data_IF_564158746879
#
_entry.id   IF_564158746879
#
_cell.length_a   1.000
_cell.length_b   1.000
_cell.length_c   1.000
_cell.angle_alpha   90.00
_cell.angle_beta   90.00
_cell.angle_gamma   90.00
#
_symmetry.space_group_name_H-M   'P 1'
#
loop_
_entity.id
_entity.type
_entity.pdbx_description
1 polymer ?
#
# COMPACT_ATOMS: atom_id res chain seq x y z
N UNK A 1 -22.54 20.57 6.07
CA UNK A 1 -23.05 19.94 5.66
C UNK A 1 -23.98 18.68 6.71
N UNK A 2 -23.16 18.34 7.92
CA UNK A 2 -23.49 17.54 8.50
C UNK A 2 -24.95 18.08 9.66
N UNK A 3 -25.20 19.75 9.55
CA UNK A 3 -26.16 20.34 10.83
C UNK A 3 -27.54 19.88 10.15
N UNK A 4 -27.68 18.76 10.81
CA UNK A 4 -29.71 18.38 10.96
C UNK A 4 -29.61 17.17 10.42
N UNK A 5 -28.04 16.07 9.69
CA UNK A 5 -28.68 14.92 9.45
C UNK A 5 -29.40 14.17 10.48
N UNK A 6 -30.17 13.37 10.16
CA UNK A 6 -30.95 12.59 10.46
C UNK A 6 -31.65 11.42 9.55
N UNK A 7 -31.07 10.55 9.81
CA UNK A 7 -31.18 9.32 8.90
C UNK A 7 -32.85 8.38 9.47
N UNK A 8 -33.37 8.97 10.21
CA UNK A 8 -34.99 8.52 10.49
C UNK A 8 -36.08 9.49 9.71
N UNK A 9 -35.87 10.67 8.89
CA UNK A 9 -36.21 11.56 9.04
C UNK A 9 -36.63 11.84 7.03
N UNK A 10 -37.93 11.45 6.78
CA UNK A 10 -38.08 11.85 5.19
C UNK A 10 -38.78 12.80 5.33
N UNK A 11 -38.28 13.64 5.65
CA UNK A 11 -38.78 15.20 5.29
C UNK A 11 -37.58 15.74 3.96
N UNK A 12 -38.23 16.86 3.19
CA UNK A 12 -37.73 17.64 2.15
C UNK A 12 -36.24 17.81 2.21
N UNK A 13 -35.84 18.26 3.74
CA UNK A 13 -34.62 18.98 3.79
C UNK A 13 -33.11 17.68 3.96
N UNK A 14 -34.13 16.48 4.60
CA UNK A 14 -33.19 15.40 4.74
C UNK A 14 -33.21 14.61 3.62
N UNK A 15 -33.81 14.74 2.44
CA UNK A 15 -33.85 14.40 0.90
C UNK A 15 -32.87 15.34 0.37
N UNK A 16 -32.73 16.56 0.62
CA UNK A 16 -32.09 17.18 -0.10
C UNK A 16 -30.59 17.46 0.11
N UNK A 17 -29.99 16.77 1.45
CA UNK A 17 -29.01 16.80 2.03
C UNK A 17 -28.37 15.59 1.61
N UNK A 18 -29.71 14.04 1.59
CA UNK A 18 -29.25 12.71 0.64
C UNK A 18 -28.46 13.20 -0.67
N UNK A 19 -29.13 13.81 -1.79
CA UNK A 19 -29.09 13.90 -3.14
C UNK A 19 -27.13 14.85 -2.97
N UNK A 20 -27.07 15.84 -2.51
CA UNK A 20 -26.16 16.42 -1.86
C UNK A 20 -24.87 16.04 -2.25
N UNK A 21 -24.92 14.97 -0.44
CA UNK A 21 -23.93 14.50 -0.34
C UNK A 21 -23.94 13.03 -1.16
N UNK A 22 -24.53 12.53 -2.11
CA UNK A 22 -24.17 11.36 -2.66
C UNK A 22 -23.34 11.92 -4.13
N UNK A 23 -23.95 13.36 -4.53
CA UNK A 23 -22.81 14.28 -5.72
C UNK A 23 -21.46 14.46 -4.81
N UNK A 24 -21.58 14.87 -3.82
CA UNK A 24 -20.23 14.97 -2.96
C UNK A 24 -19.37 14.14 -2.87
N UNK A 25 -20.14 12.76 -2.52
CA UNK A 25 -19.44 11.52 -2.49
C UNK A 25 -18.30 10.99 -3.64
N UNK A 26 -19.66 10.98 -4.59
CA UNK A 26 -18.96 10.70 -6.27
C UNK A 26 -17.67 11.53 -6.71
N UNK A 27 -18.05 13.17 -6.18
CA UNK A 27 -16.65 13.18 -6.40
C UNK A 27 -15.29 13.01 -5.87
N UNK A 28 -15.72 12.76 -4.36
CA UNK A 28 -14.79 12.68 -3.83
C UNK A 28 -13.92 10.93 -3.97
N UNK A 29 -14.75 10.20 -4.40
CA UNK A 29 -14.47 8.61 -5.09
C UNK A 29 -13.82 9.13 -6.12
N UNK A 30 -13.70 9.70 -7.18
CA UNK A 30 -13.05 9.99 -8.10
C UNK A 30 -11.51 10.77 -8.01
N UNK A 31 -11.67 12.18 -7.07
CA UNK A 31 -10.45 12.48 -6.65
C UNK A 31 -9.54 11.34 -5.86
N UNK A 32 -10.24 10.89 -4.76
CA UNK A 32 -9.11 9.80 -4.35
C UNK A 32 -8.85 8.81 -4.53
N UNK A 33 -9.46 8.40 -6.19
CA UNK A 33 -9.36 7.35 -7.31
C UNK A 33 -7.99 7.71 -7.92
N UNK A 34 -8.21 8.75 -8.30
CA UNK A 34 -7.04 9.48 -8.65
C UNK A 34 -5.45 9.80 -7.93
N UNK A 35 -6.04 10.29 -6.54
CA UNK A 35 -4.86 10.43 -5.66
C UNK A 35 -3.86 8.48 -5.48
N UNK A 36 -4.72 7.29 -5.66
CA UNK A 36 -4.27 6.22 -5.47
C UNK A 36 -3.62 6.07 -7.32
N UNK A 37 -4.40 6.57 -7.55
CA UNK A 37 -3.30 6.37 -9.29
C UNK A 37 -2.01 7.14 -9.65
N UNK A 38 -1.87 8.40 -8.81
CA UNK A 38 -1.06 9.42 -8.33
C UNK A 38 0.06 9.25 -8.13
N UNK A 39 0.04 7.86 -7.03
CA UNK A 39 1.23 6.77 -6.11
C UNK A 39 1.65 6.17 -7.55
N UNK A 40 1.43 5.03 -8.35
CA UNK A 40 2.17 4.70 -9.77
C UNK A 40 2.80 5.73 -10.79
N UNK A 41 1.86 6.84 -10.53
CA UNK A 41 2.52 7.63 -11.34
C UNK A 41 3.63 8.84 -11.06
N UNK A 42 3.82 8.78 -10.12
CA UNK A 42 4.66 9.50 -9.11
C UNK A 42 5.91 8.61 -9.27
N UNK A 43 5.87 7.38 -8.84
CA UNK A 43 6.78 6.57 -8.89
C UNK A 43 7.33 6.32 -10.21
N UNK A 44 6.73 6.04 -11.38
CA UNK A 44 6.85 6.03 -12.34
C UNK A 44 7.44 7.58 -13.12
N UNK A 45 7.09 8.37 -12.78
CA UNK A 45 7.85 9.77 -13.46
C UNK A 45 9.23 9.89 -12.24
N UNK A 46 9.29 9.51 -11.20
CA UNK A 46 10.68 9.12 -10.53
C UNK A 46 11.26 8.32 -10.98
N UNK A 47 11.14 7.05 -11.63
CA UNK A 47 12.23 5.98 -12.17
C UNK A 47 12.35 7.07 -13.57
N UNK A 48 11.69 7.56 -14.47
CA UNK A 48 11.92 8.05 -15.88
C UNK A 48 12.74 8.92 -15.78
N UNK A 49 12.87 10.13 -14.58
CA UNK A 49 13.96 10.92 -14.83
C UNK A 49 15.36 10.63 -14.22
N UNK A 50 15.55 9.45 -14.14
CA UNK A 50 16.87 9.12 -13.53
C UNK A 50 18.00 9.61 -14.79
N UNK A 51 17.31 9.25 -15.77
CA UNK A 51 18.72 9.21 -16.91
C UNK A 51 19.17 11.02 -17.11
N UNK A 52 18.26 11.51 -16.72
CA UNK A 52 18.96 13.18 -16.36
C UNK A 52 19.64 13.48 -15.03
N UNK A 53 19.77 12.93 -14.19
CA UNK A 53 20.42 13.32 -13.14
C UNK A 53 21.67 11.93 -13.09
N UNK A 54 23.03 12.78 -12.88
CA UNK A 54 24.00 12.49 -12.41
C UNK A 54 24.35 11.27 -11.59
N UNK A 55 24.84 10.02 -11.41
CA UNK A 55 24.34 9.22 -10.42
C UNK A 55 23.22 8.08 -10.50
N UNK A 56 21.81 9.31 -11.01
CA UNK A 56 20.90 8.14 -10.44
C UNK A 56 20.71 6.81 -11.56
N UNK A 57 20.50 5.85 -10.76
CA UNK A 57 20.29 4.84 -12.00
C UNK A 57 19.05 4.39 -11.62
N UNK A 58 17.66 4.55 -10.99
CA UNK A 58 16.28 4.57 -11.09
C UNK A 58 15.89 5.75 -10.06
N UNK A 59 14.58 5.47 -9.92
CA UNK A 59 13.88 6.14 -9.10
C UNK A 59 14.54 6.40 -7.52
N UNK A 60 15.01 5.45 -6.68
CA UNK A 60 15.79 5.70 -5.68
C UNK A 60 16.72 7.00 -5.71
N UNK A 61 17.68 6.68 -7.13
CA UNK A 61 18.52 8.12 -7.36
C UNK A 61 17.70 9.57 -7.28
N UNK A 62 16.65 9.86 -8.40
CA UNK A 62 15.99 10.80 -8.01
C UNK A 62 15.24 11.43 -6.66
N UNK A 63 14.69 10.09 -5.76
CA UNK A 63 14.33 9.87 -4.76
C UNK A 63 15.16 11.01 -3.84
N UNK A 64 16.31 10.74 -4.06
CA UNK A 64 17.94 11.20 -3.05
C UNK A 64 18.28 12.39 -3.97
N UNK A 65 17.94 12.87 -4.96
CA UNK A 65 18.58 14.19 -5.32
C UNK A 65 17.72 15.23 -4.25
N UNK A 66 17.14 15.47 -3.59
CA UNK A 66 16.36 16.36 -3.06
C UNK A 66 16.13 15.46 -1.75
N UNK A 67 15.97 16.17 -0.40
CA UNK A 67 15.52 16.16 0.55
C UNK A 67 14.17 15.88 0.95
N UNK A 68 12.90 16.21 -0.24
CA UNK A 68 11.78 16.36 -0.22
C UNK A 68 11.90 14.98 -0.71
N UNK A 69 12.42 14.09 -1.61
CA UNK A 69 11.79 13.26 -2.20
C UNK A 69 11.39 11.75 -1.32
N UNK A 70 12.42 11.05 -0.83
CA UNK A 70 11.91 10.18 0.36
C UNK A 70 10.30 10.70 1.44
N UNK A 71 10.54 12.17 1.47
CA UNK A 71 9.13 12.60 2.62
C UNK A 71 7.70 12.83 1.32
N UNK A 72 7.92 12.67 0.38
CA UNK A 72 6.68 12.77 -0.71
C UNK A 72 6.78 11.58 -0.86
N UNK A 73 7.91 10.85 -1.24
CA UNK A 73 7.09 9.30 -1.46
C UNK A 73 6.24 8.71 -0.24
N UNK A 74 6.89 9.05 0.85
CA UNK A 74 6.22 8.55 2.43
C UNK A 74 4.92 9.06 2.64
N UNK A 75 4.77 10.63 2.35
CA UNK A 75 3.49 10.95 2.20
C UNK A 75 2.17 10.61 1.49
N UNK A 76 2.82 10.22 -0.14
CA UNK A 76 1.77 9.59 -1.24
C UNK A 76 1.55 8.68 -0.51
N UNK A 77 2.14 7.43 0.07
CA UNK A 77 1.52 6.15 0.14
C UNK A 77 0.55 6.16 1.80
N UNK A 78 0.89 7.25 2.24
CA UNK A 78 -0.01 7.65 3.23
C UNK A 78 -1.64 8.16 3.00
N UNK A 79 -1.28 9.11 2.07
CA UNK A 79 -2.35 9.66 1.38
C UNK A 79 -3.35 8.57 0.65
N UNK A 80 -2.69 7.71 -0.81
CA UNK A 80 -2.85 6.72 -0.97
C UNK A 80 -3.90 5.51 -0.22
N UNK A 81 -2.89 4.75 1.07
CA UNK A 81 -3.64 3.96 2.00
C UNK A 81 -4.83 4.71 2.32
N UNK A 82 -4.91 6.23 3.10
CA UNK A 82 -6.08 6.54 3.63
C UNK A 82 -7.00 6.88 2.70
N UNK A 83 -6.87 6.93 1.51
CA UNK A 83 -7.82 7.42 0.09
C UNK A 83 -8.86 6.13 -0.17
N UNK A 84 -7.84 4.72 0.17
CA UNK A 84 -8.49 3.66 0.01
C UNK A 84 -9.41 3.27 1.30
N UNK A 85 -8.96 3.05 2.75
CA UNK A 85 -10.03 2.97 3.36
C UNK A 85 -11.15 3.95 3.40
N UNK A 86 -11.33 5.26 2.87
CA UNK A 86 -11.82 6.16 2.91
C UNK A 86 -12.98 5.27 1.69
N UNK A 87 -12.36 5.25 0.72
CA UNK A 87 -13.27 4.32 -0.61
C UNK A 87 -13.88 2.40 0.17
N UNK A 88 -13.37 2.07 0.81
CA UNK A 88 -14.08 0.70 1.17
C UNK A 88 -14.87 1.57 2.24
N UNK A 89 -14.81 2.57 3.11
CA UNK A 89 -15.79 2.83 3.95
C UNK A 89 -17.19 3.19 3.23
N UNK A 90 -16.63 4.11 1.95
CA UNK A 90 -17.91 4.18 1.27
C UNK A 90 -18.56 3.46 0.64
N UNK A 91 -17.92 2.22 0.13
CA UNK A 91 -18.56 1.26 -0.31
C UNK A 91 -19.36 0.61 0.47
N UNK A 92 -18.97 -0.15 2.11
CA UNK A 92 -19.40 -0.60 2.84
C UNK A 92 -21.27 0.41 3.05
N UNK A 93 -21.00 1.38 3.43
CA UNK A 93 -22.07 2.85 3.71
C UNK A 93 -23.25 2.64 2.62
N UNK A 94 -22.54 2.77 1.36
CA UNK A 94 -23.57 3.08 0.43
C UNK A 94 -24.54 1.36 -0.14
N UNK A 95 -23.95 0.19 0.51
CA UNK A 95 -24.52 -1.19 0.99
C UNK A 95 -25.19 -1.18 1.94
N UNK A 96 -25.89 0.25 2.76
CA UNK A 96 -26.70 -0.15 3.58
C UNK A 96 -27.70 1.08 3.17
N UNK A 97 -29.38 1.18 3.36
CA UNK A 97 -29.81 1.90 2.84
C UNK A 97 -29.73 3.18 3.72
N UNK A 98 -29.58 3.29 5.11
CA UNK A 98 -29.86 4.14 5.87
C UNK A 98 -28.34 5.23 6.07
N UNK A 99 -27.48 4.72 5.10
CA UNK A 99 -26.32 5.33 5.61
C UNK A 99 -25.46 5.68 6.54
N UNK A 100 -25.53 5.06 7.61
CA UNK A 100 -25.19 4.99 8.95
C UNK A 100 -23.80 5.64 8.89
N UNK A 101 -22.61 5.62 8.24
CA UNK A 101 -21.55 6.14 7.98
C UNK A 101 -21.00 7.21 7.80
N UNK A 102 -22.15 7.92 7.25
CA UNK A 102 -22.11 9.29 6.68
C UNK A 102 -21.10 10.25 7.47
N UNK A 103 -20.98 10.17 9.10
CA UNK A 103 -20.27 10.93 9.88
C UNK A 103 -18.54 10.74 9.94
N UNK A 104 -18.78 9.48 9.98
CA UNK A 104 -17.37 8.92 10.18
C UNK A 104 -16.34 8.86 8.69
N UNK A 105 -17.35 8.72 7.35
CA UNK A 105 -16.56 9.32 6.24
C UNK A 105 -16.21 10.67 6.64
N UNK A 106 -17.21 11.71 6.75
CA UNK A 106 -16.83 12.98 6.77
C UNK A 106 -15.42 13.37 7.86
N UNK A 107 -15.70 12.77 8.81
CA UNK A 107 -14.54 13.15 10.18
C UNK A 107 -13.26 12.67 9.24
N UNK A 108 -12.97 11.48 8.42
CA UNK A 108 -12.06 10.71 7.67
C UNK A 108 -11.36 11.55 6.37
N UNK A 109 -12.42 12.55 6.30
CA UNK A 109 -12.07 13.14 5.10
C UNK A 109 -11.56 14.30 5.68
N UNK A 110 -11.87 15.24 7.06
CA UNK A 110 -10.37 16.06 7.51
C UNK A 110 -9.97 16.13 7.87
N UNK A 111 -9.39 14.89 8.34
CA UNK A 111 -7.70 14.11 8.04
C UNK A 111 -7.29 13.70 6.84
N UNK A 112 -7.97 13.46 5.70
CA UNK A 112 -7.26 13.11 4.46
C UNK A 112 -7.10 14.00 3.72
N UNK A 113 -7.93 15.25 3.73
CA UNK A 113 -7.88 17.03 2.86
C UNK A 113 -6.00 17.11 3.31
N UNK A 114 -5.79 17.45 4.52
CA UNK A 114 -4.61 18.08 4.47
C UNK A 114 -3.27 17.40 4.57
N UNK A 115 -3.92 16.15 4.18
CA UNK A 115 -3.18 15.07 4.14
C UNK A 115 -2.31 15.41 2.34
N UNK A 116 -3.38 15.27 1.49
CA UNK A 116 -3.05 15.70 -0.02
C UNK A 116 -3.04 16.72 -0.26
N UNK A 117 -3.28 17.97 0.90
CA UNK A 117 -2.25 18.81 0.41
C UNK A 117 -0.90 19.36 0.44
N UNK A 118 -0.70 18.43 1.79
CA UNK A 118 0.89 18.46 1.96
C UNK A 118 1.46 17.38 1.00
N UNK A 119 0.58 16.22 0.54
CA UNK A 119 1.36 15.14 -0.58
C UNK A 119 1.47 15.97 -2.11
N UNK A 120 0.78 17.47 -2.52
CA UNK A 120 0.60 18.21 -3.70
C UNK A 120 1.68 19.02 -3.17
N UNK A 121 1.89 19.79 -2.04
CA UNK A 121 2.91 20.46 -1.86
C UNK A 121 4.25 20.35 -1.51
N UNK A 122 4.64 18.52 -1.18
CA UNK A 122 5.88 17.85 -1.17
C UNK A 122 5.90 17.38 -2.49
N UNK A 123 5.08 17.16 -3.12
CA UNK A 123 5.12 16.85 -4.75
C UNK A 123 5.49 18.08 -5.86
N UNK A 124 5.01 19.03 -5.65
CA UNK A 124 5.68 20.17 -6.35
C UNK A 124 6.96 20.44 -5.77
N UNK A 125 7.17 20.75 -4.84
CA UNK A 125 8.59 21.23 -4.17
C UNK A 125 9.39 20.49 -4.49
N UNK A 126 9.35 18.79 -4.48
CA UNK A 126 10.49 17.82 -4.96
C UNK A 126 10.46 18.30 -6.40
N UNK A 127 10.04 18.13 -6.67
CA UNK A 127 9.59 18.48 -8.82
C UNK A 127 10.29 19.79 -9.26
N UNK A 128 9.97 20.71 -8.55
CA UNK A 128 10.68 22.26 -8.62
C UNK A 128 11.97 22.24 -8.15
N UNK A 129 12.29 21.82 -7.63
CA UNK A 129 13.92 21.81 -6.83
C UNK A 129 14.67 20.75 -7.31
N UNK A 130 14.52 20.00 -7.97
CA UNK A 130 14.98 19.30 -9.28
C UNK A 130 16.32 19.94 -9.70
N UNK A 131 17.53 19.47 -9.47
CA UNK A 131 18.81 20.55 -9.74
C UNK A 131 19.22 18.87 -10.79
N UNK A 132 19.32 19.19 -12.37
CA UNK A 132 20.16 17.85 -13.17
C UNK A 132 21.63 18.00 -12.69
N UNK A 133 22.36 19.55 -12.07
CA UNK A 133 23.91 19.36 -11.66
C UNK A 133 24.07 18.31 -10.70
N UNK A 134 23.29 17.94 -9.47
CA UNK A 134 23.46 17.63 -8.72
C UNK A 134 23.57 15.87 -8.61
N UNK A 135 24.86 15.95 -8.46
CA UNK A 135 25.47 13.86 -7.94
C UNK A 135 24.64 13.65 -6.88
N UNK A 136 23.69 12.60 -7.47
CA UNK A 136 22.93 11.65 -6.40
C UNK A 136 23.51 10.60 -6.10
N UNK A 137 23.71 9.52 -4.62
CA UNK A 137 23.85 8.60 -4.72
C UNK A 137 23.31 7.51 -5.55
N UNK A 138 24.04 6.34 -6.04
CA UNK A 138 23.30 5.57 -6.55
C UNK A 138 21.91 4.33 -5.34
N UNK A 139 21.64 4.12 -5.67
CA UNK A 139 21.01 2.73 -4.88
C UNK A 139 21.74 1.90 -4.28
N UNK A 140 23.01 1.53 -4.89
CA UNK A 140 24.18 0.49 -4.41
C UNK A 140 24.86 1.06 -3.38
N UNK A 141 24.90 2.67 -3.09
CA UNK A 141 25.80 3.23 -1.25
C UNK A 141 24.28 3.19 -0.51
N UNK A 142 22.92 3.24 -0.68
CA UNK A 142 22.50 3.16 0.09
C UNK A 142 21.47 2.03 0.43
N UNK A 143 21.43 0.82 0.01
CA UNK A 143 20.98 -0.61 0.09
C UNK A 143 22.63 -1.08 0.16
N UNK A 144 23.81 -0.72 0.65
CA UNK A 144 24.68 -1.72 0.58
C UNK A 144 24.67 -2.18 2.38
N UNK A 145 25.24 -3.38 2.15
CA UNK A 145 25.27 -4.00 3.87
C UNK A 145 26.16 -2.92 4.58
N UNK A 146 27.18 -2.35 4.15
CA UNK A 146 28.25 -1.39 4.93
C UNK A 146 27.52 0.28 5.36
N UNK A 147 26.39 0.01 4.88
CA UNK A 147 26.16 1.44 5.34
C UNK A 147 25.23 1.81 6.24
N UNK A 148 24.72 2.95 6.53
CA UNK A 148 23.65 2.90 8.34
C UNK A 148 22.76 3.44 7.03
N UNK A 149 21.73 3.13 8.49
CA UNK A 149 19.97 3.37 8.33
C UNK A 149 19.18 2.12 7.79
N UNK A 150 17.59 2.73 7.96
CA UNK A 150 17.18 1.52 7.77
C UNK A 150 17.36 0.51 6.14
N UNK A 151 17.56 1.58 5.22
CA UNK A 151 17.77 1.09 4.15
C UNK A 151 18.83 -0.02 4.33
N UNK A 152 19.76 -0.01 4.59
CA UNK A 152 21.15 -0.66 5.12
C UNK A 152 20.87 -1.78 5.69
N UNK A 153 19.90 -1.68 6.91
CA UNK A 153 19.51 -2.53 7.82
C UNK A 153 18.75 -3.19 7.20
N UNK A 154 17.99 -3.11 6.27
CA UNK A 154 16.86 -4.13 5.15
C UNK A 154 17.95 -5.22 4.64
N UNK A 155 19.14 -4.27 3.45
CA UNK A 155 20.05 -5.03 2.80
C UNK A 155 21.16 -5.73 3.36
N UNK A 156 21.14 -5.59 4.69
CA UNK A 156 22.24 -6.37 5.94
C UNK A 156 22.19 -7.80 6.27
N UNK A 157 20.11 -8.14 5.61
CA UNK A 157 19.59 -9.10 6.21
C UNK A 157 20.04 -10.58 5.68
N UNK A 158 21.22 -11.90 5.77
CA UNK A 158 21.16 -12.96 5.04
C UNK A 158 20.01 -13.31 4.60
N UNK A 159 20.36 -13.90 2.94
CA UNK A 159 19.10 -14.03 2.09
C UNK A 159 18.59 -15.20 2.42
N UNK A 160 18.98 -16.68 2.95
CA UNK A 160 18.38 -17.25 3.57
C UNK A 160 17.11 -16.95 4.42
N UNK A 161 17.93 -15.84 5.16
CA UNK A 161 16.84 -15.57 6.75
C UNK A 161 15.72 -14.63 6.14
N UNK A 162 16.11 -13.85 5.04
CA UNK A 162 14.80 -13.11 4.20
C UNK A 162 13.91 -13.82 3.94
N UNK A 163 14.39 -14.98 2.78
CA UNK A 163 13.57 -15.96 2.47
C UNK A 163 13.04 -16.67 3.34
N UNK A 164 13.11 -16.91 4.72
CA UNK A 164 12.52 -17.84 5.71
C UNK A 164 11.35 -16.99 5.93
N UNK A 165 11.75 -15.59 6.41
CA UNK A 165 10.95 -14.82 7.12
C UNK A 165 9.87 -14.98 6.03
N UNK A 166 9.96 -14.26 4.56
CA UNK A 166 8.95 -13.93 3.85
C UNK A 166 8.26 -14.76 3.68
N UNK A 167 8.74 -16.54 3.33
CA UNK A 167 7.87 -17.39 3.12
C UNK A 167 6.83 -17.80 4.48
N UNK A 168 7.92 -17.58 5.55
CA UNK A 168 7.12 -18.16 6.87
C UNK A 168 5.99 -17.01 7.33
N UNK A 169 6.37 -15.69 6.84
CA UNK A 169 4.94 -14.71 7.23
C UNK A 169 3.96 -15.22 6.13
N UNK A 170 4.25 -15.39 4.78
CA UNK A 170 3.22 -15.57 3.99
C UNK A 170 2.20 -17.04 4.45
N UNK A 171 3.01 -18.29 4.77
CA UNK A 171 1.92 -18.90 5.57
C UNK A 171 1.35 -18.94 6.49
N UNK A 172 1.75 -17.87 7.95
CA UNK A 172 1.45 -17.57 8.53
C UNK A 172 0.19 -16.68 8.68
N UNK A 173 0.19 -15.83 7.47
CA UNK A 173 -1.23 -14.92 7.18
C UNK A 173 -1.91 -15.66 6.15
N UNK A 174 -1.44 -16.18 5.37
CA UNK A 174 -2.35 -17.60 4.78
C UNK A 174 -3.46 -18.45 5.84
N UNK A 175 -2.50 -18.92 6.79
CA UNK A 175 -3.34 -19.79 7.79
C UNK A 175 -4.53 -18.72 8.66
N UNK A 176 -4.33 -17.46 8.85
CA UNK A 176 -4.67 -16.38 9.84
C UNK A 176 -5.67 -16.39 8.65
N UNK A 177 -5.88 -16.29 7.80
CA UNK A 177 -6.70 -16.16 6.94
C UNK A 177 -7.99 -17.33 6.42
N UNK A 178 -7.36 -18.12 6.58
CA UNK A 178 -8.38 -19.53 6.44
C UNK A 178 -8.80 -20.02 7.77
N UNK A 179 -7.96 -19.61 8.65
CA UNK A 179 -8.87 -19.08 10.24
C UNK A 179 -9.91 -18.28 10.29
N UNK A 180 -9.84 -16.92 10.12
CA UNK A 180 -10.83 -15.98 9.84
C UNK A 180 -11.98 -16.62 8.92
N UNK A 181 -11.73 -16.99 7.66
CA UNK A 181 -13.17 -17.43 7.37
C UNK A 181 -13.90 -18.73 7.58
N UNK A 182 -13.64 -19.28 8.57
CA UNK A 182 -14.33 -20.34 9.30
C UNK A 182 -14.47 -19.58 11.09
N UNK A 183 -13.77 -18.97 11.37
CA UNK A 183 -14.19 -18.39 12.45
C UNK A 183 -14.98 -17.86 12.73
N UNK A 184 -16.29 -17.49 13.78
CA UNK A 184 -17.12 -16.46 14.43
C UNK A 184 -16.66 -15.31 15.32
N UNK A 185 -15.57 -15.63 15.50
CA UNK A 185 -14.92 -14.94 16.28
C UNK A 185 -14.28 -13.29 16.22
N UNK A 186 -14.42 -11.96 16.84
CA UNK A 186 -13.98 -10.70 16.45
C UNK A 186 -12.54 -11.11 15.97
N UNK A 187 -11.76 -11.84 17.50
CA UNK A 187 -10.37 -11.96 17.16
C UNK A 187 -9.81 -12.22 16.20
N UNK A 188 -10.40 -12.74 15.11
CA UNK A 188 -9.60 -13.34 14.33
C UNK A 188 -9.22 -12.10 12.85
N UNK A 189 -9.85 -10.95 13.22
CA UNK A 189 -9.83 -10.34 12.02
C UNK A 189 -8.65 -9.64 12.51
N UNK A 190 -8.44 -9.34 13.79
CA UNK A 190 -7.30 -8.55 14.15
C UNK A 190 -6.23 -9.29 14.19
N UNK A 191 -5.71 -10.68 14.40
CA UNK A 191 -4.72 -11.72 14.10
C UNK A 191 -4.47 -11.35 12.22
N UNK A 192 -5.36 -11.61 11.69
CA UNK A 192 -5.27 -11.33 10.50
C UNK A 192 -4.55 -9.74 9.84
N UNK A 193 -5.06 -8.49 10.32
CA UNK A 193 -4.83 -7.54 10.24
C UNK A 193 -3.04 -7.57 10.42
N UNK A 194 -2.49 -8.13 11.96
CA UNK A 194 -1.25 -7.98 12.33
C UNK A 194 -0.51 -8.96 11.75
N UNK A 195 -0.81 -9.87 11.13
CA UNK A 195 -0.58 -10.83 10.07
C UNK A 195 -0.43 -10.44 8.44
N UNK A 196 -1.09 -9.44 7.93
CA UNK A 196 -0.96 -8.85 7.03
C UNK A 196 0.01 -7.73 7.28
N UNK A 197 0.60 -6.96 8.02
CA UNK A 197 1.40 -6.14 8.79
C UNK A 197 2.53 -6.92 8.35
N UNK A 198 2.27 -7.82 9.19
CA UNK A 198 4.00 -8.35 9.37
C UNK A 198 4.06 -9.00 7.71
N UNK A 199 3.41 -9.15 7.20
CA UNK A 199 3.63 -10.11 5.56
C UNK A 199 4.20 -8.63 5.11
N UNK A 200 3.55 -7.97 4.91
CA UNK A 200 4.47 -6.13 4.78
C UNK A 200 5.41 -6.30 4.81
N UNK A 201 6.12 -6.27 6.10
CA UNK A 201 7.50 -5.83 6.48
C UNK A 201 8.47 -7.19 5.87
N UNK A 202 7.85 -8.28 6.35
CA UNK A 202 8.47 -9.34 5.82
C UNK A 202 9.11 -9.45 3.82
N UNK A 203 8.22 -8.77 3.87
CA UNK A 203 7.91 -8.85 2.05
C UNK A 203 8.65 -7.96 1.89
N UNK A 204 9.15 -6.85 2.04
CA UNK A 204 9.63 -5.64 2.32
C UNK A 204 11.08 -5.79 2.24
N UNK A 205 11.33 -6.59 3.08
CA UNK A 205 12.54 -6.92 3.78
C UNK A 205 13.24 -8.28 3.01
N UNK A 206 12.41 -9.16 2.70
CA UNK A 206 13.03 -10.55 1.91
C UNK A 206 12.75 -10.13 0.23
N UNK A 207 12.20 -9.14 -0.55
CA UNK A 207 12.74 -8.49 -1.62
C UNK A 207 14.35 -7.84 -1.72
N UNK A 208 14.24 -6.53 -1.01
CA UNK A 208 15.57 -6.04 -0.86
C UNK A 208 16.77 -7.27 -0.38
N UNK A 209 16.69 -7.89 0.81
CA UNK A 209 17.77 -8.88 0.87
C UNK A 209 18.12 -10.09 0.02
N UNK A 210 16.84 -10.67 -0.41
CA UNK A 210 17.03 -11.55 -1.44
C UNK A 210 16.82 -12.02 -2.90
N UNK A 211 15.11 -11.74 -2.96
CA UNK A 211 14.10 -11.50 -3.84
C UNK A 211 14.73 -10.87 -5.39
N UNK A 212 15.21 -9.68 -4.88
CA UNK A 212 15.64 -8.14 -6.01
C UNK A 212 17.57 -8.89 -6.57
N UNK A 213 18.16 -9.36 -5.14
CA UNK A 213 19.47 -10.03 -5.62
C UNK A 213 19.46 -11.52 -6.67
N UNK A 214 18.04 -12.12 -6.82
CA UNK A 214 17.73 -13.38 -7.39
C UNK A 214 17.21 -13.40 -8.80
N UNK A 215 16.38 -11.89 -8.78
CA UNK A 215 15.98 -11.22 -9.80
C UNK A 215 17.43 -10.37 -11.01
N UNK A 216 18.20 -9.61 -10.23
CA UNK A 216 19.62 -9.49 -10.75
C UNK A 216 20.33 -10.11 -11.32
N UNK A 217 20.51 -11.52 -10.89
CA UNK A 217 21.44 -12.24 -10.64
C UNK A 217 22.59 -11.72 -10.14
N UNK A 218 22.99 -10.78 -9.33
CA UNK A 218 23.97 -10.02 -8.81
C UNK A 218 24.15 -9.78 -7.10
N UNK A 219 24.62 -10.75 -6.50
CA UNK A 219 24.73 -10.94 -4.95
C UNK A 219 24.42 -9.01 -4.21
N UNK A 220 25.60 -8.20 -4.57
CA UNK A 220 25.82 -7.46 -4.41
C UNK A 220 24.31 -6.19 -4.37
N UNK A 221 23.81 -6.34 -5.22
CA UNK A 221 22.30 -5.69 -6.40
C UNK A 221 21.06 -5.66 -5.30
N UNK A 222 20.75 -4.31 -4.76
CA UNK A 222 19.86 -5.07 -3.72
C UNK A 222 18.74 -3.63 -3.78
N UNK A 223 18.23 -2.97 -4.86
CA UNK A 223 17.90 -1.95 -4.91
C UNK A 223 16.48 -2.67 -5.19
N UNK A 224 15.11 -1.98 -4.44
CA UNK A 224 13.91 -2.32 -4.56
C UNK A 224 13.28 -1.62 -5.93
N UNK A 225 13.83 -0.50 -6.34
CA UNK A 225 12.99 0.21 -7.61
C UNK A 225 13.92 -0.20 -8.94
N UNK A 226 14.82 -1.15 -9.01
CA UNK A 226 14.90 -1.25 -9.99
C UNK A 226 14.10 -2.22 -10.81
N UNK A 227 13.69 -3.49 -10.04
CA UNK A 227 12.78 -4.40 -10.57
C UNK A 227 11.32 -3.57 -11.29
N UNK A 228 11.19 -2.09 -11.13
CA UNK A 228 10.04 -2.09 -11.97
C UNK A 228 10.46 -1.19 -13.00
N UNK A 229 11.66 -1.20 -13.58
CA UNK A 229 12.46 -1.22 -14.81
C UNK A 229 12.05 -2.23 -16.12
N UNK A 230 12.31 -1.39 -17.15
CA UNK A 230 12.04 -2.73 -18.00
C UNK A 230 13.27 -3.68 -18.33
N UNK A 231 14.40 -3.16 -17.74
CA UNK A 231 15.67 -4.43 -18.08
C UNK A 231 15.69 -5.63 -17.07
N UNK A 232 14.29 -5.57 -15.87
CA UNK A 232 13.87 -6.82 -15.58
C UNK A 232 12.46 -6.93 -15.77
N UNK A 233 11.91 -7.02 -16.78
CA UNK A 233 10.80 -7.42 -17.33
C UNK A 233 9.63 -6.85 -16.59
N UNK A 234 9.95 -5.44 -15.74
CA UNK A 234 8.70 -4.72 -15.19
C UNK A 234 7.96 -5.46 -13.60
N UNK A 235 8.56 -6.94 -13.28
CA UNK A 235 8.72 -7.57 -12.67
C UNK A 235 7.86 -7.20 -10.87
N UNK A 236 8.82 -5.95 -10.66
CA UNK A 236 8.29 -4.96 -9.70
C UNK A 236 6.94 -5.00 -9.67
N UNK A 237 6.25 -4.49 -10.56
CA UNK A 237 4.79 -4.03 -10.46
C UNK A 237 3.75 -5.37 -9.98
N UNK A 238 3.62 -6.54 -10.80
CA UNK A 238 2.87 -7.35 -9.85
C UNK A 238 3.55 -7.90 -8.48
N UNK A 239 4.56 -7.95 -7.94
CA UNK A 239 5.08 -8.25 -7.05
C UNK A 239 4.93 -7.30 -6.17
N UNK A 240 4.54 -5.94 -6.45
CA UNK A 240 4.49 -4.76 -4.77
C UNK A 240 2.92 -4.78 -5.34
N UNK A 241 2.12 -5.02 -6.27
CA UNK A 241 0.26 -5.09 -6.56
C UNK A 241 -0.11 -6.18 -5.57
N UNK A 242 0.69 -7.68 -5.74
CA UNK A 242 0.60 -8.30 -4.81
C UNK A 242 0.61 -8.37 -3.55
N UNK A 243 1.78 -8.31 -3.07
CA UNK A 243 1.81 -7.87 -1.38
C UNK A 243 0.95 -6.69 -0.45
N UNK A 244 0.99 -5.10 -1.43
CA UNK A 244 -0.23 -4.11 -0.83
C UNK A 244 -1.20 -4.48 -1.18
N UNK A 245 -1.94 -5.43 -2.35
CA UNK A 245 -3.01 -5.88 -2.18
C UNK A 245 -3.70 -7.04 -0.77
N UNK A 246 -2.15 -7.68 -0.52
CA UNK A 246 -2.47 -8.92 0.50
C UNK A 246 -2.91 -7.94 1.65
N UNK A 247 -1.70 -6.69 2.41
CA UNK A 247 -2.13 -6.24 3.06
C UNK A 247 -3.10 -5.29 3.59
N UNK A 248 -3.77 -4.77 1.85
CA UNK A 248 -4.36 -3.65 2.32
C UNK A 248 -5.89 -4.71 2.61
N UNK A 249 -6.12 -5.79 1.81
CA UNK A 249 -7.47 -6.68 2.29
C UNK A 249 -7.32 -7.03 3.26
N UNK A 250 -5.96 -7.58 3.98
CA UNK A 250 -5.92 -8.04 5.51
C UNK A 250 -6.31 -6.69 6.30
N UNK A 251 -5.67 -6.07 6.65
CA UNK A 251 -6.17 -5.23 7.27
C UNK A 251 -7.28 -4.39 7.60
N UNK A 252 -8.28 -4.28 6.06
CA UNK A 252 -9.58 -3.81 6.36
C UNK A 252 -10.48 -4.33 6.86
N UNK A 253 -10.46 -5.94 7.30
CA UNK A 253 -11.31 -6.26 7.83
C UNK A 253 -12.06 -6.19 9.43
N UNK A 254 -10.08 -5.46 10.08
CA UNK A 254 -10.29 -5.39 11.70
C UNK A 254 -10.50 -3.61 11.34
N UNK A 255 -10.03 -2.99 10.72
CA UNK A 255 -9.58 -1.36 10.76
C UNK A 255 -11.46 -0.82 10.43
N UNK A 256 -12.57 -1.38 9.48
CA UNK A 256 -13.94 -1.25 9.55
C UNK A 256 -14.64 -2.40 10.13
N UNK A 257 -14.00 -2.78 11.23
CA UNK A 257 -14.75 -3.57 11.81
C UNK A 257 -15.73 -2.87 12.82
N UNK A 258 -15.81 -1.81 12.96
CA UNK A 258 -16.30 -0.68 14.06
C UNK A 258 -17.94 -0.67 13.67
N UNK A 259 -18.10 -0.48 12.02
CA UNK A 259 -18.88 -0.35 11.00
C UNK A 259 -20.16 -1.28 11.20
N UNK A 260 -20.07 -2.69 11.90
CA UNK A 260 -20.93 -3.86 12.45
C UNK A 260 -21.38 -2.82 13.13
N UNK A 261 -21.75 -2.24 13.89
CA UNK A 261 -22.07 -2.24 14.92
C UNK A 261 -23.20 -0.54 14.86
N UNK A 262 -23.60 -0.21 13.77
CA UNK A 262 -24.15 0.95 13.22
C UNK A 262 -25.14 0.57 11.93
N UNK A 263 -26.57 1.07 12.34
CA UNK A 263 -27.60 1.19 11.94
C UNK A 263 -27.84 -0.09 10.68
N UNK A 264 -28.08 -1.24 11.50
CA UNK A 264 -28.31 -2.60 10.49
C UNK A 264 -26.83 -3.25 9.84
N UNK A 265 -25.46 -2.47 9.88
CA UNK A 265 -24.91 -2.98 8.81
C UNK A 265 -24.24 -4.15 9.13
N UNK A 266 -24.46 -5.10 9.96
CA UNK A 266 -24.10 -6.25 10.61
C UNK A 266 -23.36 -7.33 9.54
N UNK A 267 -24.88 -7.55 8.60
CA UNK A 267 -24.56 -8.40 7.96
C UNK A 267 -23.65 -7.88 6.62
N UNK A 268 -24.15 -6.39 6.23
CA UNK A 268 -23.24 -6.23 4.97
C UNK A 268 -21.57 -6.03 5.26
N UNK A 269 -21.14 -6.13 6.67
CA UNK A 269 -20.23 -5.96 7.38
C UNK A 269 -19.24 -7.15 7.26
N UNK A 270 -20.16 -8.22 7.62
CA UNK A 270 -19.72 -9.43 7.43
C UNK A 270 -19.56 -10.06 6.41
N UNK A 271 -20.10 -9.44 5.37
CA UNK A 271 -19.97 -10.10 3.83
C UNK A 271 -18.94 -9.43 3.37
N UNK A 272 -18.11 -7.80 3.56
CA UNK A 272 -16.88 -7.65 2.82
C UNK A 272 -15.90 -8.26 3.78
N UNK A 273 -15.85 -8.46 5.00
CA UNK A 273 -15.08 -8.96 5.61
C UNK A 273 -14.27 -10.23 5.11
N UNK A 274 -15.50 -11.56 4.91
CA UNK A 274 -15.44 -12.11 4.15
C UNK A 274 -14.37 -12.42 2.77
N UNK A 275 -15.01 -11.62 1.93
CA UNK A 275 -14.63 -11.02 0.77
C UNK A 275 -13.59 -10.73 0.57
N UNK A 276 -13.04 -9.48 1.63
CA UNK A 276 -11.42 -8.84 1.85
C UNK A 276 -10.25 -9.79 2.41
N UNK A 277 -10.73 -10.60 3.23
CA UNK A 277 -9.81 -11.90 3.64
C UNK A 277 -9.69 -12.46 2.35
N UNK A 278 -10.73 -13.57 1.90
CA UNK A 278 -10.27 -14.36 0.45
C UNK A 278 -9.47 -13.36 -0.64
N UNK A 279 -9.63 -12.52 -0.41
CA UNK A 279 -8.80 -11.46 -1.50
C UNK A 279 -6.92 -11.22 -1.11
N UNK A 280 -7.74 -11.52 0.44
CA UNK A 280 -6.05 -11.31 1.27
C UNK A 280 -5.03 -12.10 0.51
N UNK A 281 -5.93 -13.60 1.18
CA UNK A 281 -4.83 -14.65 1.05
C UNK A 281 -5.14 -14.89 -0.31
N UNK A 282 -6.00 -14.61 -1.09
CA UNK A 282 -5.57 -14.65 -3.04
C UNK A 282 -3.99 -14.06 -3.43
N UNK A 283 -3.96 -12.72 -2.79
CA UNK A 283 -2.78 -11.75 -3.09
C UNK A 283 -1.72 -12.53 -2.70
N UNK A 284 -1.21 -12.98 -1.27
CA UNK A 284 -0.58 -13.41 -0.72
C UNK A 284 0.08 -14.33 -1.25
N UNK A 285 -0.62 -15.44 -1.98
CA UNK A 285 -0.52 -16.71 -2.60
C UNK A 285 0.00 -16.18 -3.88
N UNK A 286 -0.28 -15.23 -4.40
CA UNK A 286 -0.08 -15.06 -6.07
C UNK A 286 1.32 -13.72 -5.48
N UNK A 287 1.57 -13.44 -4.84
CA UNK A 287 2.83 -12.60 -4.08
C UNK A 287 4.22 -13.68 -3.58
N UNK A 288 3.81 -14.79 -2.78
CA UNK A 288 4.64 -16.18 -2.30
C UNK A 288 4.80 -16.45 -3.58
N UNK A 289 4.33 -16.92 -4.64
CA UNK A 289 4.11 -17.72 -5.68
C UNK A 289 4.85 -17.13 -6.78
N UNK A 290 5.03 -15.91 -7.06
CA UNK A 290 5.51 -15.14 -7.77
C UNK A 290 7.36 -14.96 -7.16
N UNK A 291 7.26 -15.14 -5.78
CA UNK A 291 8.80 -14.78 -5.10
C UNK A 291 9.74 -16.33 -5.38
N UNK A 292 8.72 -17.08 -5.22
CA UNK A 292 9.54 -18.49 -5.28
C UNK A 292 9.61 -18.94 -6.71
N UNK A 293 8.34 -18.31 -7.44
CA UNK A 293 9.36 -18.56 -8.96
C UNK A 293 10.37 -17.65 -9.36
N UNK A 294 10.59 -15.85 -9.23
CA UNK A 294 11.27 -15.66 -9.48
C UNK A 294 12.96 -16.00 -9.18
N UNK A 295 12.53 -16.68 -7.82
CA UNK A 295 14.11 -17.48 -6.87
C UNK A 295 14.44 -18.52 -7.65
N UNK A 296 13.25 -19.79 -8.00
CA UNK A 296 13.51 -20.70 -9.00
C UNK A 296 13.89 -20.44 -10.13
N UNK A 297 13.58 -19.86 -10.90
CA UNK A 297 14.37 -19.23 -12.41
C UNK A 297 15.31 -19.20 -12.59
N UNK A 298 16.11 -18.19 -11.50
CA UNK A 298 17.46 -17.15 -11.24
C UNK A 298 18.54 -18.48 -11.80
N UNK A 299 19.64 -18.13 -12.15
CA UNK A 299 20.50 -18.71 -12.48
C UNK A 299 22.16 -18.40 -10.98
N UNK A 300 21.61 -17.79 -10.15
CA UNK A 300 22.26 -17.30 -8.80
C UNK A 300 21.69 -18.15 -8.36
N UNK A 301 22.70 -18.86 -7.05
CA UNK A 301 22.65 -19.56 -5.84
C UNK A 301 23.27 -19.13 -4.91
N UNK A 302 22.47 -17.94 -4.32
CA UNK A 302 23.01 -17.34 -2.83
C UNK A 302 22.48 -18.36 -1.61
N UNK A 303 22.15 -19.49 -1.71
CA UNK A 303 21.92 -20.39 -0.86
C UNK A 303 22.55 -21.57 -1.39
N UNK A 304 22.91 -22.07 -0.80
CA UNK A 304 24.20 -23.38 -0.97
C UNK A 304 22.98 -24.76 -0.19
#
# INVERSE_FOLDING_TARGET
MLRGWDPASAGERQLRLERRMDLASAAVRWALGLQIAGLAAFVFVADELHPLLTGAMCATGVLNADSLGWPALGVKLAAAAMAGVWLALDRIDRAVETQPMTRAKAALLLGIVPLVALDLGLTLGFFGRLDPQVITSCCGALFSADGSGPAADLASVEPRTGLAVLFGAGALHGAAGLWALRSRGERVWGLLAVTAAGLGLAGAAGIVSAVGPYVYELPSHRCPFDLLQSGYGFVGYPLYLSLGGAVYCGVLPALLGFARNRGGAAAVVGRYRARWARWSVGWALAFVALCAWLVARSGLRLIG
#
